data_IF_266566862375
#
_entry.id   IF_266566862375
#
_cell.length_a   1.000
_cell.length_b   1.000
_cell.length_c   1.000
_cell.angle_alpha   90.00
_cell.angle_beta   90.00
_cell.angle_gamma   90.00
#
_symmetry.space_group_name_H-M   'P 1'
#
loop_
_entity.id
_entity.type
_entity.pdbx_description
1 polymer ?
2 non-polymer ?
3 non-polymer ?
4 water ?
#
# COMPACT_ATOMS: atom_id res chain seq x y z
N UNK A 2 1.32 -27.46 -27.13
CA UNK A 2 1.20 -26.38 -26.11
C UNK A 2 2.16 -26.60 -24.94
N UNK A 3 2.43 -25.52 -24.23
CA UNK A 3 3.34 -25.53 -23.13
C UNK A 3 3.04 -24.41 -22.13
N UNK A 4 3.41 -24.70 -20.91
CA UNK A 4 3.26 -23.78 -19.81
C UNK A 4 4.32 -22.66 -19.92
N UNK A 5 3.84 -21.45 -20.18
CA UNK A 5 4.73 -20.30 -20.28
C UNK A 5 4.94 -19.61 -18.93
N UNK A 6 3.94 -19.70 -18.05
CA UNK A 6 4.03 -19.12 -16.72
C UNK A 6 3.10 -19.92 -15.81
N UNK A 7 3.49 -20.06 -14.56
CA UNK A 7 2.61 -20.72 -13.58
C UNK A 7 3.01 -20.30 -12.19
N UNK A 8 2.02 -20.05 -11.35
CA UNK A 8 2.25 -19.90 -9.94
C UNK A 8 0.99 -20.30 -9.22
N UNK A 9 1.13 -20.73 -7.98
CA UNK A 9 -0.02 -21.22 -7.24
C UNK A 9 0.28 -21.13 -5.76
N UNK A 10 -0.77 -21.09 -4.95
CA UNK A 10 -0.57 -21.08 -3.50
C UNK A 10 -1.84 -20.76 -2.75
N UNK A 11 -1.69 -20.22 -1.55
CA UNK A 11 -2.86 -19.91 -0.73
C UNK A 11 -3.00 -18.41 -0.59
N UNK A 12 -4.22 -17.94 -0.87
CA UNK A 12 -4.58 -16.53 -0.76
C UNK A 12 -5.53 -16.35 0.43
N UNK A 13 -5.64 -15.10 0.87
CA UNK A 13 -6.64 -14.71 1.86
C UNK A 13 -6.48 -15.43 3.20
N UNK A 14 -5.23 -15.65 3.61
CA UNK A 14 -4.97 -16.30 4.89
C UNK A 14 -4.95 -15.24 5.98
N UNK A 15 -6.00 -15.21 6.79
CA UNK A 15 -6.06 -14.27 7.91
C UNK A 15 -5.21 -14.77 9.06
N UNK A 16 -4.41 -13.87 9.60
CA UNK A 16 -3.49 -14.22 10.69
C UNK A 16 -3.52 -13.17 11.76
N UNK A 17 -3.71 -13.60 13.00
CA UNK A 17 -3.55 -12.73 14.18
C UNK A 17 -2.39 -13.25 15.00
N UNK A 18 -1.60 -12.34 15.57
CA UNK A 18 -0.63 -12.72 16.58
C UNK A 18 -0.66 -11.73 17.71
N UNK A 19 -0.50 -12.25 18.93
CA UNK A 19 -0.38 -11.44 20.13
C UNK A 19 1.01 -11.65 20.73
N UNK A 20 1.55 -10.56 21.25
CA UNK A 20 2.71 -10.56 22.11
C UNK A 20 2.27 -10.13 23.50
N UNK A 21 2.66 -10.89 24.52
CA UNK A 21 2.31 -10.60 25.90
C UNK A 21 3.57 -10.37 26.72
N UNK A 22 3.72 -9.16 27.28
CA UNK A 22 4.80 -8.89 28.22
C UNK A 22 4.28 -9.24 29.61
N UNK A 23 4.76 -10.35 30.13
CA UNK A 23 4.26 -10.89 31.40
C UNK A 23 4.70 -10.00 32.57
N UNK A 24 5.84 -9.31 32.40
CA UNK A 24 6.34 -8.36 33.42
C UNK A 24 5.44 -7.14 33.57
N UNK A 25 5.12 -6.51 32.44
CA UNK A 25 4.37 -5.27 32.45
C UNK A 25 2.87 -5.46 32.28
N UNK A 26 2.47 -6.61 31.74
CA UNK A 26 1.07 -6.87 31.40
C UNK A 26 0.65 -6.29 30.05
N UNK A 27 1.54 -5.57 29.38
CA UNK A 27 1.17 -4.94 28.11
C UNK A 27 1.14 -6.00 27.01
N UNK A 28 0.01 -6.03 26.30
CA UNK A 28 -0.17 -6.95 25.16
C UNK A 28 -0.20 -6.12 23.89
N UNK A 29 0.31 -6.70 22.81
CA UNK A 29 0.36 -6.01 21.54
C UNK A 29 -0.14 -6.97 20.49
N UNK A 30 -1.03 -6.51 19.61
CA UNK A 30 -1.64 -7.40 18.62
C UNK A 30 -1.28 -6.98 17.20
N UNK A 31 -1.25 -7.97 16.34
CA UNK A 31 -0.92 -7.83 14.91
C UNK A 31 -1.98 -8.62 14.16
N UNK A 32 -2.52 -8.06 13.10
CA UNK A 32 -3.43 -8.82 12.25
C UNK A 32 -3.12 -8.50 10.81
N UNK A 33 -3.09 -9.57 9.99
CA UNK A 33 -2.69 -9.55 8.58
C UNK A 33 -3.66 -10.38 7.75
N UNK A 34 -3.56 -10.19 6.44
CA UNK A 34 -4.03 -11.17 5.47
C UNK A 34 -2.86 -11.45 4.55
N UNK A 35 -2.55 -12.74 4.40
CA UNK A 35 -1.35 -13.21 3.70
C UNK A 35 -1.71 -14.02 2.48
N UNK A 36 -0.93 -13.80 1.41
CA UNK A 36 -0.97 -14.64 0.22
C UNK A 36 0.43 -15.10 -0.09
N UNK A 37 0.61 -16.41 -0.32
CA UNK A 37 1.89 -16.95 -0.78
C UNK A 37 1.63 -17.74 -2.06
N UNK A 38 2.28 -17.33 -3.16
CA UNK A 38 2.24 -18.08 -4.41
C UNK A 38 3.66 -18.49 -4.79
N UNK A 39 3.78 -19.76 -5.17
CA UNK A 39 5.06 -20.37 -5.51
C UNK A 39 5.20 -20.58 -7.02
N UNK A 40 6.46 -20.53 -7.49
CA UNK A 40 6.84 -20.91 -8.83
C UNK A 40 7.97 -21.92 -8.75
N UNK A 41 8.11 -22.73 -9.77
CA UNK A 41 9.25 -23.62 -9.87
C UNK A 41 9.05 -24.67 -10.92
N UNK A 42 9.61 -25.84 -10.67
CA UNK A 42 9.54 -26.95 -11.59
C UNK A 42 8.24 -27.68 -11.32
N UNK A 43 7.14 -27.02 -11.65
CA UNK A 43 5.78 -27.48 -11.34
C UNK A 43 4.92 -27.72 -12.57
N UNK A 44 5.49 -27.53 -13.77
CA UNK A 44 4.69 -27.60 -14.98
C UNK A 44 3.99 -28.95 -15.16
N UNK A 45 4.59 -30.04 -14.69
CA UNK A 45 3.97 -31.35 -14.87
C UNK A 45 2.69 -31.54 -14.05
N UNK A 46 2.49 -30.72 -13.02
CA UNK A 46 1.19 -30.76 -12.32
C UNK A 46 0.05 -30.30 -13.25
N UNK A 47 0.38 -29.42 -14.18
CA UNK A 47 -0.57 -28.92 -15.15
C UNK A 47 -0.69 -29.85 -16.36
N UNK A 48 0.44 -30.36 -16.84
CA UNK A 48 0.44 -31.07 -18.12
C UNK A 48 0.23 -32.57 -18.02
N UNK A 49 0.54 -33.19 -16.87
CA UNK A 49 0.61 -34.63 -16.74
C UNK A 49 -0.09 -35.17 -15.50
N UNK A 50 -0.89 -34.33 -14.83
CA UNK A 50 -1.56 -34.73 -13.59
C UNK A 50 -0.55 -35.22 -12.54
N UNK A 51 0.63 -34.59 -12.52
CA UNK A 51 1.71 -34.95 -11.60
C UNK A 51 1.62 -34.10 -10.36
N UNK A 52 0.93 -34.61 -9.34
CA UNK A 52 0.79 -33.86 -8.10
C UNK A 52 2.01 -33.94 -7.20
N UNK A 53 3.00 -34.76 -7.55
CA UNK A 53 4.16 -34.95 -6.69
C UNK A 53 4.95 -33.66 -6.48
N UNK A 54 4.86 -32.77 -7.46
CA UNK A 54 5.55 -31.48 -7.42
C UNK A 54 4.79 -30.40 -6.67
N UNK A 55 3.56 -30.70 -6.24
CA UNK A 55 2.71 -29.73 -5.57
C UNK A 55 2.91 -29.81 -4.05
N UNK A 56 3.45 -28.73 -3.48
CA UNK A 56 3.30 -28.44 -2.06
C UNK A 56 1.86 -27.93 -1.88
N UNK A 57 1.00 -28.70 -1.24
CA UNK A 57 -0.42 -28.38 -1.21
C UNK A 57 -0.64 -26.98 -0.70
N UNK A 58 -1.63 -26.28 -1.25
CA UNK A 58 -1.92 -24.96 -0.71
C UNK A 58 -2.30 -25.03 0.77
N UNK A 59 -2.95 -26.12 1.19
CA UNK A 59 -3.27 -26.32 2.59
C UNK A 59 -1.99 -26.32 3.43
N UNK A 60 -0.94 -26.98 2.91
CA UNK A 60 0.35 -26.98 3.58
C UNK A 60 1.02 -25.62 3.62
N UNK A 61 0.86 -24.85 2.54
CA UNK A 61 1.34 -23.47 2.53
C UNK A 61 0.66 -22.66 3.65
N UNK A 62 -0.67 -22.84 3.81
CA UNK A 62 -1.41 -22.22 4.90
C UNK A 62 -0.82 -22.62 6.25
N UNK A 63 -0.63 -23.93 6.46
CA UNK A 63 -0.04 -24.37 7.72
C UNK A 63 1.30 -23.69 7.98
N UNK A 64 2.10 -23.61 6.91
CA UNK A 64 3.42 -23.02 7.00
C UNK A 64 3.39 -21.56 7.37
N UNK A 65 2.39 -20.82 6.86
CA UNK A 65 2.24 -19.43 7.25
C UNK A 65 2.03 -19.31 8.77
N UNK A 66 1.14 -20.15 9.31
CA UNK A 66 0.87 -20.07 10.75
C UNK A 66 2.09 -20.50 11.58
N UNK A 67 2.78 -21.56 11.15
CA UNK A 67 3.99 -22.03 11.83
C UNK A 67 5.05 -20.96 11.82
N UNK A 68 5.25 -20.32 10.66
CA UNK A 68 6.26 -19.29 10.55
C UNK A 68 5.92 -18.09 11.43
N UNK A 69 4.64 -17.71 11.50
CA UNK A 69 4.22 -16.63 12.41
C UNK A 69 4.44 -17.01 13.88
N UNK A 70 4.30 -18.29 14.23
CA UNK A 70 4.53 -18.74 15.60
C UNK A 70 6.01 -18.64 15.96
N UNK A 71 6.88 -18.90 14.99
CA UNK A 71 8.30 -19.06 15.27
C UNK A 71 9.13 -17.82 15.01
N UNK A 72 8.51 -16.75 14.53
CA UNK A 72 9.21 -15.56 14.11
C UNK A 72 8.41 -14.31 14.41
N UNK A 73 9.08 -13.16 14.46
CA UNK A 73 8.32 -11.91 14.49
C UNK A 73 7.51 -11.75 13.24
N UNK A 74 6.32 -11.16 13.38
CA UNK A 74 5.51 -10.83 12.21
C UNK A 74 5.68 -9.38 11.75
N UNK A 75 6.50 -8.63 12.48
CA UNK A 75 6.75 -7.22 12.18
C UNK A 75 8.28 -7.03 12.08
N UNK A 76 8.73 -6.07 11.28
CA UNK A 76 7.96 -5.41 10.24
C UNK A 76 7.53 -6.43 9.18
N UNK A 77 6.46 -6.12 8.42
CA UNK A 77 5.97 -7.09 7.44
C UNK A 77 7.00 -7.43 6.36
N UNK A 78 7.88 -6.48 6.04
CA UNK A 78 8.97 -6.73 5.10
C UNK A 78 9.83 -7.89 5.56
N UNK A 79 10.14 -7.94 6.85
CA UNK A 79 10.92 -9.03 7.42
C UNK A 79 10.16 -10.34 7.42
N UNK A 80 8.93 -10.32 7.94
CA UNK A 80 8.14 -11.53 7.98
C UNK A 80 7.97 -12.15 6.59
N UNK A 81 7.65 -11.29 5.60
CA UNK A 81 7.49 -11.79 4.25
C UNK A 81 8.77 -12.38 3.68
N UNK A 82 9.91 -11.78 4.04
CA UNK A 82 11.20 -12.31 3.60
C UNK A 82 11.52 -13.66 4.22
N UNK A 83 11.23 -13.81 5.51
CA UNK A 83 11.41 -15.09 6.19
C UNK A 83 10.54 -16.15 5.55
N UNK A 84 9.27 -15.82 5.35
CA UNK A 84 8.32 -16.76 4.80
C UNK A 84 8.71 -17.19 3.38
N UNK A 85 9.07 -16.22 2.52
CA UNK A 85 9.45 -16.55 1.15
C UNK A 85 10.72 -17.38 1.08
N UNK A 86 11.70 -17.02 1.92
CA UNK A 86 12.95 -17.73 1.96
C UNK A 86 12.72 -19.19 2.35
N UNK A 87 11.80 -19.42 3.29
CA UNK A 87 11.51 -20.77 3.70
C UNK A 87 11.18 -21.68 2.52
N UNK A 88 10.29 -21.24 1.63
CA UNK A 88 9.86 -22.12 0.55
C UNK A 88 10.99 -22.45 -0.42
N UNK A 89 11.82 -21.48 -0.77
CA UNK A 89 12.86 -21.75 -1.73
C UNK A 89 13.99 -22.58 -1.12
N UNK A 90 14.20 -22.48 0.19
CA UNK A 90 15.20 -23.31 0.87
C UNK A 90 14.70 -24.72 1.17
N UNK A 91 13.44 -24.86 1.55
CA UNK A 91 12.92 -26.15 1.95
C UNK A 91 12.70 -27.08 0.76
N UNK A 92 12.27 -26.51 -0.37
CA UNK A 92 11.88 -27.30 -1.54
C UNK A 92 12.81 -27.00 -2.69
N UNK A 93 13.66 -27.99 -3.02
CA UNK A 93 14.65 -27.81 -4.08
C UNK A 93 14.02 -27.29 -5.36
N UNK A 94 12.86 -27.84 -5.71
CA UNK A 94 12.23 -27.58 -7.00
C UNK A 94 11.39 -26.30 -7.06
N UNK A 95 11.25 -25.61 -5.93
CA UNK A 95 10.57 -24.32 -5.86
C UNK A 95 11.64 -23.24 -5.97
N UNK A 96 11.46 -22.34 -6.93
CA UNK A 96 12.49 -21.33 -7.24
C UNK A 96 12.04 -19.90 -7.06
N UNK A 97 10.76 -19.68 -6.75
CA UNK A 97 10.33 -18.35 -6.35
C UNK A 97 9.16 -18.46 -5.42
N UNK A 98 9.13 -17.53 -4.46
CA UNK A 98 8.00 -17.39 -3.56
C UNK A 98 7.58 -15.92 -3.56
N UNK A 99 6.31 -15.70 -3.82
CA UNK A 99 5.72 -14.38 -3.92
C UNK A 99 4.78 -14.17 -2.75
N UNK A 100 5.17 -13.30 -1.83
CA UNK A 100 4.48 -13.12 -0.57
C UNK A 100 3.85 -11.74 -0.53
N UNK A 101 2.53 -11.70 -0.42
CA UNK A 101 1.81 -10.45 -0.24
C UNK A 101 1.23 -10.42 1.17
N UNK A 102 1.43 -9.31 1.87
CA UNK A 102 0.87 -9.16 3.20
C UNK A 102 0.13 -7.82 3.26
N UNK A 103 -1.12 -7.87 3.73
CA UNK A 103 -1.88 -6.68 4.06
C UNK A 103 -1.95 -6.64 5.59
N UNK A 104 -1.50 -5.55 6.20
CA UNK A 104 -1.53 -5.36 7.64
C UNK A 104 -2.72 -4.46 7.99
N UNK A 105 -3.54 -4.97 8.92
CA UNK A 105 -4.73 -4.29 9.39
C UNK A 105 -4.41 -3.52 10.66
N UNK A 106 -5.04 -2.36 10.82
CA UNK A 106 -4.76 -1.54 11.98
C UNK A 106 -5.47 -1.99 13.24
N UNK A 107 -4.68 -2.18 14.31
CA UNK A 107 -5.19 -2.35 15.67
C UNK A 107 -4.40 -1.39 16.54
N UNK A 108 -4.97 -0.20 16.71
CA UNK A 108 -4.32 0.85 17.45
C UNK A 108 -4.76 0.78 18.91
N UNK A 109 -3.79 0.86 19.81
CA UNK A 109 -4.06 0.75 21.24
C UNK A 109 -5.00 1.87 21.68
N UNK A 110 -6.03 1.52 22.43
CA UNK A 110 -6.97 2.50 22.98
C UNK A 110 -6.34 3.32 24.09
N UNK A 111 -6.69 4.60 24.13
CA UNK A 111 -6.45 5.44 25.29
C UNK A 111 -7.76 5.57 26.04
N UNK A 112 -7.72 5.18 27.30
CA UNK A 112 -8.89 5.24 28.17
C UNK A 112 -8.55 6.18 29.32
N UNK A 113 -9.40 7.18 29.53
CA UNK A 113 -9.12 8.23 30.53
C UNK A 113 -7.69 8.73 30.41
N UNK A 114 -7.27 8.93 29.16
CA UNK A 114 -5.98 9.53 28.85
C UNK A 114 -4.75 8.64 29.02
N UNK A 115 -4.96 7.35 29.25
CA UNK A 115 -3.86 6.40 29.48
C UNK A 115 -3.96 5.24 28.46
N UNK A 116 -2.82 4.82 27.87
CA UNK A 116 -2.88 3.70 26.94
C UNK A 116 -3.29 2.41 27.63
N UNK A 117 -4.27 1.73 27.07
CA UNK A 117 -4.77 0.52 27.68
C UNK A 117 -3.88 -0.68 27.34
N UNK A 118 -3.63 -1.57 28.33
CA UNK A 118 -2.67 -2.66 28.05
C UNK A 118 -3.12 -3.74 27.06
N UNK A 119 -4.42 -3.85 26.78
CA UNK A 119 -4.88 -4.96 25.94
C UNK A 119 -6.15 -4.72 25.16
N UNK A 120 -6.43 -3.46 24.83
CA UNK A 120 -7.64 -3.11 24.09
C UNK A 120 -7.25 -2.18 22.93
N UNK A 121 -7.87 -2.43 21.78
CA UNK A 121 -7.45 -1.86 20.51
C UNK A 121 -8.66 -1.46 19.67
N UNK A 122 -8.43 -0.48 18.79
CA UNK A 122 -9.46 0.02 17.90
C UNK A 122 -8.94 -0.02 16.46
N UNK A 123 -9.82 -0.41 15.55
CA UNK A 123 -9.53 -0.28 14.13
C UNK A 123 -9.74 1.19 13.76
N UNK A 124 -8.68 2.00 13.93
CA UNK A 124 -8.80 3.47 13.88
C UNK A 124 -8.88 4.01 12.44
N UNK A 125 -8.64 3.12 11.47
CA UNK A 125 -8.73 3.45 10.04
C UNK A 125 -8.78 2.14 9.22
N UNK A 126 -9.42 2.11 8.04
CA UNK A 126 -9.25 0.93 7.11
C UNK A 126 -7.99 1.09 6.26
N UNK A 127 -7.22 2.16 6.47
CA UNK A 127 -5.89 2.26 5.85
C UNK A 127 -5.09 0.99 6.14
N UNK A 128 -4.34 0.53 5.13
CA UNK A 128 -3.50 -0.64 5.23
C UNK A 128 -2.04 -0.27 5.04
N UNK A 129 -1.17 -1.09 5.65
CA UNK A 129 0.25 -1.13 5.34
C UNK A 129 0.50 -2.48 4.69
N UNK A 130 1.13 -2.49 3.52
CA UNK A 130 1.30 -3.72 2.74
C UNK A 130 2.74 -3.96 2.40
N UNK A 131 3.04 -5.22 2.08
CA UNK A 131 4.27 -5.53 1.39
C UNK A 131 4.02 -6.55 0.31
N UNK A 132 4.88 -6.51 -0.71
CA UNK A 132 5.00 -7.52 -1.74
C UNK A 132 6.46 -7.96 -1.76
N UNK A 133 6.73 -9.19 -1.31
CA UNK A 133 8.10 -9.67 -1.16
C UNK A 133 8.26 -10.85 -2.13
N UNK A 134 9.13 -10.66 -3.11
CA UNK A 134 9.40 -11.67 -4.12
C UNK A 134 10.78 -12.23 -3.87
N UNK A 135 10.81 -13.47 -3.42
CA UNK A 135 12.06 -14.17 -3.12
C UNK A 135 12.31 -15.10 -4.30
N UNK A 136 13.36 -14.82 -5.07
CA UNK A 136 13.61 -15.52 -6.31
C UNK A 136 15.00 -16.13 -6.25
N UNK A 137 15.05 -17.46 -6.38
CA UNK A 137 16.29 -18.18 -6.12
C UNK A 137 17.34 -17.70 -7.10
N UNK A 138 18.50 -17.34 -6.52
CA UNK A 138 19.61 -16.80 -7.30
C UNK A 138 19.52 -15.31 -7.62
N UNK A 139 18.42 -14.67 -7.19
CA UNK A 139 18.14 -13.27 -7.54
C UNK A 139 17.65 -12.46 -6.29
N UNK A 140 17.91 -12.98 -5.12
CA UNK A 140 17.69 -12.24 -3.91
C UNK A 140 16.22 -12.03 -3.58
N UNK A 141 15.97 -10.89 -2.95
CA UNK A 141 14.67 -10.57 -2.37
C UNK A 141 14.32 -9.15 -2.80
N UNK A 142 13.22 -9.06 -3.54
CA UNK A 142 12.69 -7.80 -4.04
C UNK A 142 11.46 -7.41 -3.24
N UNK A 143 11.51 -6.25 -2.62
CA UNK A 143 10.48 -5.80 -1.70
C UNK A 143 9.86 -4.49 -2.17
N UNK A 144 8.54 -4.49 -2.31
CA UNK A 144 7.75 -3.26 -2.49
C UNK A 144 6.88 -3.09 -1.26
N UNK A 145 7.03 -1.93 -0.63
CA UNK A 145 6.27 -1.57 0.56
C UNK A 145 5.24 -0.53 0.19
N UNK A 146 4.07 -0.54 0.82
CA UNK A 146 3.08 0.47 0.50
C UNK A 146 2.17 0.81 1.65
N UNK A 147 1.53 1.96 1.51
CA UNK A 147 0.35 2.31 2.31
C UNK A 147 -0.78 2.50 1.33
N UNK A 148 -1.99 2.13 1.73
CA UNK A 148 -3.13 2.22 0.84
C UNK A 148 -4.37 2.50 1.66
N UNK A 149 -5.40 3.00 1.00
CA UNK A 149 -6.65 3.25 1.69
C UNK A 149 -6.58 4.40 2.68
N UNK A 150 -5.65 5.32 2.47
CA UNK A 150 -5.54 6.52 3.26
C UNK A 150 -6.36 7.62 2.59
N UNK A 151 -7.54 7.86 3.14
CA UNK A 151 -8.55 8.71 2.51
C UNK A 151 -8.54 10.10 3.12
N UNK A 152 -8.35 11.09 2.26
CA UNK A 152 -8.13 12.48 2.70
C UNK A 152 -8.96 13.44 1.85
N UNK A 153 -9.18 14.62 2.39
CA UNK A 153 -9.90 15.69 1.68
C UNK A 153 -9.35 17.01 2.15
N UNK A 154 -9.15 17.94 1.20
CA UNK A 154 -8.94 19.34 1.56
C UNK A 154 -9.99 20.18 0.87
N UNK A 155 -10.45 21.21 1.57
CA UNK A 155 -11.64 21.96 1.16
C UNK A 155 -11.32 23.19 0.33
N UNK A 156 -10.04 23.53 0.22
CA UNK A 156 -9.55 24.65 -0.57
C UNK A 156 -8.07 24.40 -0.85
N UNK A 157 -7.39 25.36 -1.48
CA UNK A 157 -5.97 25.22 -1.82
C UNK A 157 -5.74 24.01 -2.72
N UNK A 158 -6.68 23.86 -3.66
CA UNK A 158 -6.54 23.00 -4.82
C UNK A 158 -7.08 23.79 -6.00
N UNK A 159 -6.35 23.72 -7.10
CA UNK A 159 -6.65 24.44 -8.32
C UNK A 159 -6.53 23.51 -9.51
N UNK A 160 -7.17 23.87 -10.62
CA UNK A 160 -6.91 23.16 -11.86
C UNK A 160 -7.31 24.05 -13.03
N UNK A 161 -6.31 24.68 -13.62
CA UNK A 161 -6.45 25.56 -14.76
C UNK A 161 -5.25 25.39 -15.69
N UNK A 162 -5.40 25.89 -16.90
CA UNK A 162 -4.34 25.81 -17.87
C UNK A 162 -4.21 24.47 -18.60
N UNK A 163 -5.21 23.61 -18.46
CA UNK A 163 -5.23 22.34 -19.16
C UNK A 163 -5.68 22.52 -20.61
N UNK A 164 -5.40 21.53 -21.43
CA UNK A 164 -5.69 21.58 -22.85
C UNK A 164 -7.19 21.75 -23.07
N UNK A 165 -7.55 22.66 -23.96
CA UNK A 165 -8.96 22.94 -24.29
C UNK A 165 -9.17 22.78 -25.77
N UNK A 166 -10.05 21.88 -26.13
CA UNK A 166 -10.41 21.69 -27.53
C UNK A 166 -11.90 21.33 -27.60
N UNK A 167 -12.31 20.77 -28.73
CA UNK A 167 -13.72 20.51 -28.97
C UNK A 167 -14.31 19.41 -28.12
N UNK A 168 -13.47 18.71 -27.35
CA UNK A 168 -13.92 17.70 -26.39
C UNK A 168 -14.05 18.22 -24.97
N UNK A 169 -13.71 19.49 -24.74
CA UNK A 169 -13.59 20.04 -23.41
C UNK A 169 -14.82 20.83 -23.01
N UNK A 170 -15.39 20.47 -21.86
CA UNK A 170 -16.42 21.25 -21.20
C UNK A 170 -15.98 21.78 -19.82
N UNK A 171 -14.93 21.20 -19.24
CA UNK A 171 -14.56 21.52 -17.88
C UNK A 171 -14.14 22.97 -17.71
N UNK A 172 -14.76 23.65 -16.76
CA UNK A 172 -14.36 25.02 -16.42
C UNK A 172 -13.04 25.00 -15.65
N UNK A 173 -12.17 25.94 -15.97
CA UNK A 173 -11.01 26.18 -15.10
C UNK A 173 -11.46 26.59 -13.71
N UNK A 174 -10.67 26.23 -12.71
CA UNK A 174 -10.94 26.65 -11.35
C UNK A 174 -9.66 27.01 -10.62
N UNK A 175 -9.80 27.99 -9.75
CA UNK A 175 -8.73 28.44 -8.86
C UNK A 175 -9.00 28.09 -7.41
N UNK A 176 -10.09 27.37 -7.14
CA UNK A 176 -10.44 27.00 -5.77
C UNK A 176 -11.45 25.86 -5.82
N UNK A 177 -10.99 24.66 -5.51
CA UNK A 177 -11.84 23.48 -5.53
C UNK A 177 -11.49 22.57 -4.36
N UNK A 178 -12.35 21.58 -4.17
CA UNK A 178 -12.08 20.47 -3.27
C UNK A 178 -11.14 19.47 -3.92
N UNK A 179 -10.25 18.88 -3.14
CA UNK A 179 -9.46 17.73 -3.59
C UNK A 179 -9.57 16.63 -2.56
N UNK A 180 -9.97 15.45 -3.02
CA UNK A 180 -10.06 14.27 -2.16
C UNK A 180 -9.54 13.07 -2.92
N UNK A 181 -8.86 12.17 -2.20
CA UNK A 181 -8.29 10.98 -2.80
C UNK A 181 -8.17 9.88 -1.76
N UNK A 182 -7.86 8.69 -2.28
CA UNK A 182 -7.49 7.53 -1.50
C UNK A 182 -6.04 7.24 -1.86
N UNK A 183 -5.10 7.48 -0.95
CA UNK A 183 -3.69 7.36 -1.30
C UNK A 183 -3.23 5.91 -1.33
N UNK A 184 -2.62 5.54 -2.45
CA UNK A 184 -1.91 4.29 -2.61
C UNK A 184 -0.49 4.68 -3.02
N UNK A 185 0.45 4.48 -2.10
CA UNK A 185 1.84 4.93 -2.27
C UNK A 185 2.75 3.71 -2.05
N UNK A 186 3.66 3.47 -3.00
CA UNK A 186 4.55 2.30 -2.95
C UNK A 186 6.00 2.74 -3.07
N UNK A 187 6.86 2.22 -2.21
CA UNK A 187 8.29 2.43 -2.32
C UNK A 187 8.97 1.11 -2.59
N UNK A 188 9.82 1.10 -3.62
CA UNK A 188 10.50 -0.09 -4.04
C UNK A 188 11.96 -0.06 -3.54
N UNK A 189 12.32 -1.08 -2.76
CA UNK A 189 13.64 -1.17 -2.16
C UNK A 189 14.67 -1.67 -3.16
N UNK A 190 15.91 -1.25 -2.94
CA UNK A 190 17.06 -1.91 -3.55
C UNK A 190 16.90 -3.41 -3.36
N UNK A 191 17.29 -4.20 -4.35
CA UNK A 191 17.33 -5.65 -4.21
C UNK A 191 18.20 -6.00 -3.02
N UNK A 192 17.74 -6.94 -2.21
CA UNK A 192 18.51 -7.49 -1.10
C UNK A 192 19.00 -8.87 -1.48
N UNK A 193 20.19 -9.21 -1.03
CA UNK A 193 20.83 -10.45 -1.50
C UNK A 193 20.24 -11.71 -0.87
N UNK A 194 19.57 -11.54 0.26
CA UNK A 194 19.05 -12.61 1.04
C UNK A 194 18.53 -12.10 2.36
N UNK A 195 18.23 -13.02 3.26
CA UNK A 195 17.60 -12.66 4.49
C UNK A 195 18.55 -11.91 5.46
N UNK A 196 19.85 -12.18 5.39
CA UNK A 196 20.77 -11.43 6.24
C UNK A 196 20.73 -9.94 5.90
N UNK A 197 20.74 -9.61 4.62
CA UNK A 197 20.74 -8.21 4.25
C UNK A 197 19.42 -7.53 4.64
N UNK A 198 18.30 -8.23 4.43
CA UNK A 198 17.03 -7.68 4.89
C UNK A 198 17.08 -7.37 6.39
N UNK A 199 17.52 -8.34 7.18
CA UNK A 199 17.60 -8.17 8.62
C UNK A 199 18.49 -6.99 8.99
N UNK A 200 19.57 -6.79 8.23
CA UNK A 200 20.51 -5.70 8.53
C UNK A 200 19.90 -4.32 8.40
N UNK A 201 18.77 -4.21 7.68
CA UNK A 201 18.09 -2.94 7.48
C UNK A 201 16.75 -2.84 8.19
N UNK A 202 16.48 -3.75 9.13
CA UNK A 202 15.14 -3.84 9.70
C UNK A 202 14.55 -2.54 10.20
N UNK A 203 15.29 -1.72 10.95
CA UNK A 203 14.67 -0.47 11.45
C UNK A 203 14.20 0.47 10.35
N UNK A 204 14.85 0.39 9.18
CA UNK A 204 14.48 1.26 8.07
C UNK A 204 13.08 1.01 7.54
N UNK A 205 12.53 -0.19 7.76
CA UNK A 205 11.20 -0.47 7.21
C UNK A 205 10.11 0.36 7.91
N UNK A 206 10.02 0.28 9.23
CA UNK A 206 9.04 1.11 9.95
C UNK A 206 9.35 2.59 9.74
N UNK A 207 10.63 2.96 9.73
CA UNK A 207 10.98 4.37 9.61
C UNK A 207 10.56 4.96 8.27
N UNK A 208 10.73 4.16 7.21
CA UNK A 208 10.40 4.64 5.87
C UNK A 208 8.89 4.69 5.65
N UNK A 209 8.16 3.71 6.20
CA UNK A 209 6.70 3.77 6.20
C UNK A 209 6.23 5.07 6.89
N UNK A 210 6.79 5.35 8.05
CA UNK A 210 6.40 6.55 8.80
C UNK A 210 6.71 7.81 7.99
N UNK A 211 7.88 7.84 7.36
CA UNK A 211 8.25 8.96 6.51
C UNK A 211 7.27 9.14 5.36
N UNK A 212 6.98 8.04 4.67
CA UNK A 212 6.08 8.11 3.54
C UNK A 212 4.73 8.66 3.96
N UNK A 213 4.22 8.19 5.09
CA UNK A 213 2.91 8.65 5.57
C UNK A 213 2.95 10.12 5.93
N UNK A 214 4.01 10.52 6.67
CA UNK A 214 4.16 11.91 7.13
C UNK A 214 4.26 12.86 5.94
N UNK A 215 5.09 12.50 4.98
CA UNK A 215 5.28 13.34 3.78
C UNK A 215 3.98 13.43 3.00
N UNK A 216 3.28 12.32 2.85
CA UNK A 216 2.02 12.33 2.11
C UNK A 216 1.04 13.32 2.75
N UNK A 217 0.87 13.21 4.06
CA UNK A 217 -0.11 14.04 4.75
C UNK A 217 0.27 15.53 4.72
N UNK A 218 1.53 15.82 5.04
CA UNK A 218 1.97 17.20 5.10
C UNK A 218 1.94 17.86 3.72
N UNK A 219 2.40 17.12 2.70
CA UNK A 219 2.40 17.70 1.36
C UNK A 219 0.96 17.92 0.87
N UNK A 220 0.10 16.94 1.10
CA UNK A 220 -1.31 17.11 0.74
C UNK A 220 -1.90 18.34 1.41
N UNK A 221 -1.65 18.47 2.72
CA UNK A 221 -2.22 19.57 3.48
C UNK A 221 -1.69 20.93 3.12
N UNK A 222 -0.39 20.99 2.79
CA UNK A 222 0.28 22.27 2.65
C UNK A 222 0.45 22.73 1.20
N UNK A 223 0.42 21.81 0.23
CA UNK A 223 0.66 22.22 -1.17
C UNK A 223 -0.59 22.91 -1.71
N UNK A 224 -0.45 24.14 -2.18
CA UNK A 224 -1.54 24.82 -2.88
C UNK A 224 -1.51 24.23 -4.29
N UNK A 225 -2.33 23.21 -4.48
CA UNK A 225 -2.09 22.24 -5.52
C UNK A 225 -2.46 22.73 -6.91
N UNK A 226 -1.53 22.63 -7.85
CA UNK A 226 -1.78 22.96 -9.26
C UNK A 226 -2.51 21.85 -10.00
N UNK A 227 -2.41 20.63 -9.47
CA UNK A 227 -2.99 19.43 -10.05
C UNK A 227 -2.62 18.28 -9.12
N UNK A 228 -3.33 17.17 -9.26
CA UNK A 228 -2.94 15.95 -8.57
C UNK A 228 -1.51 15.54 -8.99
N UNK A 229 -1.25 15.63 -10.29
CA UNK A 229 0.07 15.32 -10.86
C UNK A 229 1.18 16.08 -10.12
N UNK A 230 1.03 17.38 -9.98
CA UNK A 230 2.11 18.20 -9.42
C UNK A 230 2.32 17.90 -7.94
N UNK A 231 1.21 17.70 -7.22
CA UNK A 231 1.29 17.44 -5.79
C UNK A 231 1.92 16.07 -5.49
N UNK A 232 1.49 15.07 -6.22
CA UNK A 232 1.99 13.72 -5.95
C UNK A 232 3.48 13.62 -6.27
N UNK A 233 3.95 14.35 -7.28
CA UNK A 233 5.37 14.34 -7.62
C UNK A 233 6.20 14.88 -6.46
N UNK A 234 5.71 15.94 -5.83
CA UNK A 234 6.41 16.50 -4.67
C UNK A 234 6.52 15.48 -3.55
N UNK A 235 5.45 14.71 -3.32
CA UNK A 235 5.49 13.70 -2.29
C UNK A 235 6.59 12.69 -2.59
N UNK A 236 6.59 12.19 -3.83
CA UNK A 236 7.56 11.16 -4.22
C UNK A 236 9.00 11.63 -4.11
N UNK A 237 9.28 12.85 -4.58
CA UNK A 237 10.66 13.33 -4.55
C UNK A 237 11.15 13.50 -3.12
N UNK A 238 10.26 13.90 -2.20
CA UNK A 238 10.66 14.04 -0.80
C UNK A 238 10.96 12.71 -0.17
N UNK A 239 10.16 11.69 -0.47
CA UNK A 239 10.41 10.38 0.11
C UNK A 239 11.74 9.81 -0.39
N UNK A 240 12.01 9.95 -1.68
CA UNK A 240 13.30 9.53 -2.25
C UNK A 240 14.48 10.22 -1.58
N UNK A 241 14.33 11.49 -1.25
CA UNK A 241 15.40 12.26 -0.62
C UNK A 241 15.65 11.78 0.80
N UNK A 242 14.70 11.10 1.42
CA UNK A 242 14.83 10.74 2.82
C UNK A 242 15.21 9.27 3.06
N UNK A 243 15.33 8.47 2.00
CA UNK A 243 15.76 7.08 2.16
C UNK A 243 16.52 6.60 0.92
N UNK A 244 17.84 6.51 1.05
CA UNK A 244 18.64 6.18 -0.13
C UNK A 244 18.49 4.71 -0.57
N UNK A 245 17.96 3.84 0.30
CA UNK A 245 17.78 2.44 -0.06
C UNK A 245 16.52 2.18 -0.84
N UNK A 246 15.69 3.22 -1.03
CA UNK A 246 14.56 3.22 -1.98
C UNK A 246 15.08 3.56 -3.37
N UNK A 247 14.58 2.86 -4.40
CA UNK A 247 14.89 3.21 -5.78
C UNK A 247 13.81 4.02 -6.45
N UNK A 248 12.55 3.67 -6.22
CA UNK A 248 11.45 4.41 -6.79
C UNK A 248 10.33 4.58 -5.78
N UNK A 249 9.50 5.58 -6.03
CA UNK A 249 8.22 5.80 -5.31
C UNK A 249 7.14 5.94 -6.35
N UNK A 250 6.07 5.18 -6.16
CA UNK A 250 4.93 5.22 -7.06
C UNK A 250 3.69 5.67 -6.29
N UNK A 251 2.90 6.54 -6.91
CA UNK A 251 1.59 6.92 -6.38
C UNK A 251 0.52 6.57 -7.39
N UNK A 252 -0.61 6.10 -6.87
CA UNK A 252 -1.80 5.91 -7.65
C UNK A 252 -2.94 6.60 -6.90
N UNK A 253 -3.50 7.67 -7.49
CA UNK A 253 -4.43 8.55 -6.79
C UNK A 253 -5.70 8.76 -7.62
N UNK A 254 -6.86 8.33 -7.07
CA UNK A 254 -8.11 8.76 -7.67
C UNK A 254 -8.41 10.22 -7.36
N UNK A 255 -9.00 10.94 -8.30
CA UNK A 255 -9.51 12.27 -8.04
C UNK A 255 -11.01 12.10 -7.78
N UNK A 256 -11.39 12.12 -6.49
CA UNK A 256 -12.74 11.77 -6.06
C UNK A 256 -13.54 13.08 -6.11
N UNK A 257 -14.28 13.28 -7.20
CA UNK A 257 -14.80 14.61 -7.51
C UNK A 257 -15.95 15.00 -6.61
N UNK A 258 -15.96 16.27 -6.22
CA UNK A 258 -17.05 16.90 -5.48
C UNK A 258 -17.55 18.04 -6.38
N UNK A 259 -18.77 17.90 -6.88
CA UNK A 259 -19.32 18.85 -7.84
C UNK A 259 -20.11 19.94 -7.14
N UNK A 260 -19.94 21.18 -7.61
CA UNK A 260 -20.84 22.24 -7.20
C UNK A 260 -22.28 21.91 -7.62
N UNK A 261 -23.24 22.48 -6.88
CA UNK A 261 -24.66 22.35 -7.16
C UNK A 261 -25.25 23.75 -7.36
N UNK A 262 -25.59 24.05 -8.61
CA UNK A 262 -26.27 25.31 -8.91
C UNK A 262 -27.70 25.24 -8.41
N UNK A 263 -28.02 26.10 -7.46
CA UNK A 263 -29.36 26.18 -6.87
C UNK A 263 -30.09 27.47 -7.26
N UNK A 264 -29.53 28.21 -8.23
CA UNK A 264 -30.07 29.54 -8.55
C UNK A 264 -31.49 29.48 -9.15
N UNK A 265 -31.89 28.33 -9.69
CA UNK A 265 -33.26 28.07 -10.13
C UNK A 265 -34.28 28.11 -8.99
N UNK A 266 -33.81 27.96 -7.76
CA UNK A 266 -34.67 27.96 -6.57
C UNK A 266 -34.45 29.26 -5.80
N UNK A 267 -35.37 30.19 -5.99
CA UNK A 267 -35.40 31.44 -5.23
C UNK A 267 -34.07 32.20 -5.32
N UNK A 268 -33.37 32.07 -6.45
CA UNK A 268 -32.10 32.77 -6.63
C UNK A 268 -30.99 32.35 -5.68
N UNK A 269 -31.09 31.15 -5.08
CA UNK A 269 -30.11 30.73 -4.08
C UNK A 269 -28.74 30.65 -4.75
N UNK A 270 -27.73 31.18 -4.06
CA UNK A 270 -26.38 31.24 -4.57
C UNK A 270 -25.51 30.22 -3.84
N UNK A 271 -25.10 29.22 -4.61
CA UNK A 271 -24.32 28.10 -4.11
C UNK A 271 -23.21 27.71 -5.06
N UNK A 272 -22.75 28.65 -5.87
CA UNK A 272 -21.60 28.39 -6.73
C UNK A 272 -20.50 29.39 -6.50
N UNK A 273 -19.31 29.07 -7.01
CA UNK A 273 -18.17 29.96 -6.87
C UNK A 273 -17.91 30.32 -5.42
N UNK A 274 -17.74 31.61 -5.11
CA UNK A 274 -17.44 32.05 -3.74
C UNK A 274 -18.54 31.65 -2.76
N UNK A 275 -19.75 31.43 -3.26
CA UNK A 275 -20.90 31.08 -2.43
C UNK A 275 -21.13 29.59 -2.29
N UNK A 276 -20.23 28.78 -2.87
CA UNK A 276 -20.42 27.32 -2.84
C UNK A 276 -20.21 26.76 -1.43
N UNK A 277 -21.27 26.19 -0.86
CA UNK A 277 -21.18 25.53 0.43
C UNK A 277 -21.61 24.08 0.38
N UNK A 278 -22.63 23.76 -0.42
CA UNK A 278 -23.19 22.38 -0.48
C UNK A 278 -22.77 21.79 -1.81
N UNK A 279 -22.13 20.62 -1.75
CA UNK A 279 -21.61 19.94 -2.94
C UNK A 279 -22.17 18.53 -3.02
N UNK A 280 -22.12 17.99 -4.24
CA UNK A 280 -22.51 16.61 -4.53
C UNK A 280 -21.24 15.77 -4.72
N UNK A 281 -20.89 14.95 -3.72
CA UNK A 281 -19.81 13.99 -3.94
C UNK A 281 -20.19 13.03 -5.04
N UNK A 282 -19.29 12.79 -5.99
CA UNK A 282 -19.53 11.88 -7.10
C UNK A 282 -18.89 10.53 -6.84
N UNK A 283 -19.70 9.47 -6.81
CA UNK A 283 -19.13 8.13 -6.62
C UNK A 283 -18.34 7.66 -7.81
N UNK A 284 -18.79 8.00 -9.01
CA UNK A 284 -18.11 7.63 -10.24
C UNK A 284 -18.61 8.59 -11.31
N UNK A 285 -17.86 8.76 -12.41
CA UNK A 285 -16.49 8.25 -12.55
C UNK A 285 -15.50 9.07 -11.72
N UNK A 286 -14.22 8.72 -11.84
CA UNK A 286 -13.18 9.40 -11.11
C UNK A 286 -11.94 9.49 -11.96
N UNK A 287 -11.27 10.64 -11.88
CA UNK A 287 -9.92 10.70 -12.42
C UNK A 287 -9.06 9.67 -11.72
N UNK A 288 -8.04 9.19 -12.43
CA UNK A 288 -7.05 8.27 -11.86
C UNK A 288 -5.71 8.71 -12.39
N UNK A 289 -4.83 9.06 -11.46
CA UNK A 289 -3.55 9.71 -11.80
C UNK A 289 -2.43 8.86 -11.21
N UNK A 290 -1.45 8.48 -12.03
CA UNK A 290 -0.37 7.59 -11.61
C UNK A 290 0.98 8.16 -11.99
N UNK A 291 1.98 7.91 -11.14
CA UNK A 291 3.36 8.08 -11.62
C UNK A 291 4.31 7.33 -10.72
N UNK A 292 5.43 7.00 -11.33
CA UNK A 292 6.56 6.37 -10.68
C UNK A 292 7.74 7.30 -10.85
N UNK A 293 8.33 7.68 -9.73
CA UNK A 293 9.45 8.62 -9.67
C UNK A 293 10.70 7.89 -9.21
N UNK A 294 11.81 8.12 -9.90
CA UNK A 294 13.09 7.55 -9.54
C UNK A 294 14.13 8.65 -9.53
N UNK A 295 15.36 8.26 -9.35
CA UNK A 295 16.42 9.26 -9.29
C UNK A 295 16.99 9.49 -10.68
N UNK A 296 17.49 10.69 -10.89
CA UNK A 296 17.98 11.08 -12.22
C UNK A 296 19.39 10.49 -12.45
N UNK A 297 19.79 10.40 -13.73
X LIG B 1 -5.70 16.51 -12.89
X LIG B 1 -6.39 17.16 -11.86
X LIG B 1 -6.26 15.98 -14.02
X LIG B 1 -7.72 17.46 -11.96
X LIG B 1 -5.75 17.48 -10.85
X LIG B 1 -8.34 16.96 -13.00
X LIG B 1 -7.77 15.96 -13.95
X LIG B 1 -9.55 17.25 -13.51
X LIG B 1 -5.60 15.54 -14.95
X LIG B 1 -8.56 15.95 -15.13
X LIG B 1 -9.66 16.65 -14.76
X LIG B 1 -10.72 16.72 -15.40
X LIG B 1 -7.81 14.66 -13.17
X LIG B 1 -9.15 14.23 -12.75
X LIG C 1 -0.17 31.75 -6.65
X LIG C 1 -1.42 31.03 -7.14
X LIG C 1 -1.98 30.25 -6.08
X LIG C 1 -1.00 30.08 -8.28
X LIG C 1 -2.48 32.11 -7.43
X LIG C 1 -3.92 31.58 -7.63
X LIG C 1 -4.95 32.59 -7.67
X LIG C 1 -3.89 30.85 -8.94
#
# INVERSE_FOLDING_TARGET
MSAVKAARYGKDNVRVYKVHKDEKTGVQTVYEMTVCVLLEGEIETSYTKADNSVIVATDSIKNTIYITAKQNPVTPPELFGSILGTHFIEKYNHIHAAHVNIVCHRWTRMDIDGKPHPHSFIRDSEEKRNVQVDVVEGKGIDIKSSLSGLTVLKSTNSQFWGFLRDEYTTLKETWDRILSTDVDATWQWKNFSGLQEVRSHVPKFDATWATAREVTLKTFAEDNSASVQATMYKMAEQILARQQLIETVEYSLPNKHYFEIDLSWHKGLQNTGKNAEVFAPQSDPNGLIKCTVGRSSLKSKL
IUP N1 C2 C6 N3 O11 C4 C5 N9 O13 N7 C8 O24 O2 O3
MPD C1 C2 O2 CM C3 C4 O4 C5
#
